data_IF_330185106142
#
_entry.id   IF_330185106142
#
_cell.length_a   1.000
_cell.length_b   1.000
_cell.length_c   1.000
_cell.angle_alpha   90.00
_cell.angle_beta   90.00
_cell.angle_gamma   90.00
#
_symmetry.space_group_name_H-M   'P 1'
#
loop_
_entity.id
_entity.type
_entity.pdbx_description
1 polymer ?
#
# COMPACT_ATOMS: atom_id res chain seq x y z
N UNK A 1 -8.92 4.03 -4.06
CA UNK A 1 -7.97 4.12 -4.79
C UNK A 1 -7.57 3.15 -5.52
N UNK A 2 -7.27 3.46 -7.01
CA UNK A 2 -7.12 2.34 -7.58
C UNK A 2 -5.85 2.25 -8.49
N UNK A 3 -5.39 1.03 -9.34
CA UNK A 3 -3.64 1.02 -9.38
C UNK A 3 -4.12 0.84 -11.18
N UNK A 4 -5.14 0.76 -11.45
CA UNK A 4 -4.78 1.08 -12.91
C UNK A 4 -5.58 2.28 -13.28
N UNK A 5 -5.68 3.24 -11.83
CA UNK A 5 -6.41 4.79 -12.78
C UNK A 5 -4.95 5.52 -13.48
N UNK A 6 -5.03 6.02 -14.52
CA UNK A 6 -4.60 7.37 -15.25
C UNK A 6 -3.74 7.88 -14.22
N UNK A 7 -4.72 8.91 -13.19
CA UNK A 7 -4.51 9.40 -12.40
C UNK A 7 -2.97 8.60 -11.00
N UNK A 8 -1.91 9.31 -10.72
CA UNK A 8 -0.97 8.83 -10.13
C UNK A 8 -1.40 9.20 -8.50
N UNK A 9 -2.38 9.95 -8.04
CA UNK A 9 -2.86 10.59 -7.45
C UNK A 9 -4.11 9.49 -6.88
N UNK A 10 -4.18 8.60 -7.07
CA UNK A 10 -5.76 7.40 -6.84
C UNK A 10 -4.61 6.33 -6.28
N UNK A 11 -3.18 5.94 -6.24
CA UNK A 11 -2.39 5.17 -5.83
C UNK A 11 -1.28 5.80 -4.32
N UNK A 12 -0.89 5.12 -4.01
CA UNK A 12 0.43 5.35 -3.16
C UNK A 12 1.28 4.11 -3.65
N UNK A 13 2.51 4.92 -4.26
CA UNK A 13 3.70 4.37 -4.49
C UNK A 13 4.52 3.83 -3.58
N UNK A 14 5.89 2.55 -3.29
CA UNK A 14 6.99 2.67 -1.92
C UNK A 14 7.44 3.46 -2.34
N UNK A 15 7.84 4.25 -3.47
CA UNK A 15 8.93 5.19 -3.71
C UNK A 15 8.18 7.15 -3.41
N UNK A 16 7.34 7.08 -3.11
CA UNK A 16 6.18 7.95 -2.94
C UNK A 16 7.02 9.24 -1.13
N UNK A 17 7.21 10.04 -1.38
CA UNK A 17 7.73 11.03 -0.03
C UNK A 17 6.44 11.16 0.55
N UNK A 18 7.27 11.19 2.08
CA UNK A 18 6.11 11.72 3.61
C UNK A 18 4.90 12.39 2.70
N UNK A 19 5.41 13.83 1.92
CA UNK A 19 4.56 14.84 1.79
C UNK A 19 3.96 14.39 0.46
N UNK A 20 4.14 13.89 -0.31
CA UNK A 20 3.47 13.04 -1.75
C UNK A 20 2.74 12.06 -0.87
N UNK A 21 2.65 10.88 0.19
CA UNK A 21 2.16 10.25 0.57
C UNK A 21 0.50 11.56 1.22
N UNK A 22 1.04 12.15 2.18
CA UNK A 22 0.03 13.39 3.01
C UNK A 22 -0.79 13.86 1.64
N UNK A 23 0.07 14.54 0.77
CA UNK A 23 -1.20 15.03 0.01
C UNK A 23 -1.68 13.88 -1.52
N UNK A 24 -1.57 12.88 -1.31
CA UNK A 24 -1.89 11.85 -1.77
C UNK A 24 -3.67 11.50 -1.15
N UNK A 25 -3.47 11.25 0.23
CA UNK A 25 -4.13 10.82 0.98
C UNK A 25 -5.27 12.40 0.94
N UNK A 26 -4.86 13.16 1.79
CA UNK A 26 -5.73 14.72 1.62
C UNK A 26 -6.26 14.63 0.89
N UNK A 27 -6.22 14.96 -0.68
CA UNK A 27 -6.63 14.68 -2.12
C UNK A 27 -7.67 13.61 -2.34
N UNK A 28 -7.41 12.49 -1.57
CA UNK A 28 -8.61 11.33 -1.79
C UNK A 28 -10.31 11.63 -1.52
N UNK A 29 -11.08 11.54 -2.84
CA UNK A 29 -12.54 11.56 -2.90
C UNK A 29 -13.23 11.41 -1.65
N UNK A 30 -13.70 11.93 -0.78
CA UNK A 30 -14.70 11.99 0.25
C UNK A 30 -15.81 12.27 0.07
N UNK A 31 -17.19 11.99 0.78
CA UNK A 31 -18.44 12.49 1.50
C UNK A 31 -18.27 14.23 2.21
N UNK A 32 -19.52 14.66 2.33
CA UNK A 32 -18.93 15.40 3.63
C UNK A 32 -19.92 15.27 5.00
N UNK A 33 -20.60 13.92 5.02
CA UNK A 33 -20.63 13.80 6.49
C UNK A 33 -19.34 12.65 7.07
N UNK A 34 -19.77 12.62 8.32
CA UNK A 34 -18.65 12.31 9.48
C UNK A 34 -19.32 10.85 9.04
N UNK A 35 -17.36 9.91 9.59
CA UNK A 35 -17.30 8.40 9.27
C UNK A 35 -18.56 7.57 10.38
N UNK A 36 -19.15 6.99 10.05
CA UNK A 36 -20.12 5.89 9.92
C UNK A 36 -20.19 5.24 11.53
N UNK A 37 -21.05 5.21 12.25
CA UNK A 37 -20.94 3.94 13.28
C UNK A 37 -21.56 2.47 12.86
N UNK A 38 -22.00 2.22 11.88
CA UNK A 38 -23.12 0.99 11.26
C UNK A 38 -22.41 0.72 9.88
N UNK A 39 -22.28 -0.49 9.64
CA UNK A 39 -21.99 -0.88 8.56
C UNK A 39 -23.01 -0.75 7.59
N UNK A 40 -23.89 -0.67 7.20
CA UNK A 40 -24.90 -0.14 6.74
C UNK A 40 -25.17 0.81 6.22
N UNK A 41 -24.49 1.83 7.11
CA UNK A 41 -24.41 3.54 6.10
C UNK A 41 -22.95 3.31 5.37
N UNK A 42 -22.64 2.26 5.48
CA UNK A 42 -21.09 2.25 4.09
C UNK A 42 -21.41 1.48 3.19
N UNK A 43 -22.58 0.98 3.31
CA UNK A 43 -23.16 0.52 1.79
C UNK A 43 -23.48 1.21 1.07
N UNK A 44 -23.38 2.80 0.97
CA UNK A 44 -23.85 4.07 -0.33
C UNK A 44 -22.66 4.83 -0.05
N UNK A 45 -21.70 4.35 0.76
CA UNK A 45 -20.27 5.55 1.03
C UNK A 45 -18.82 4.37 0.80
N UNK A 46 -19.18 4.64 -0.86
CA UNK A 46 -17.82 3.57 -1.52
C UNK A 46 -16.41 4.16 -0.66
N UNK A 47 -16.08 5.57 -0.84
CA UNK A 47 -15.18 6.12 -0.66
C UNK A 47 -15.15 6.08 1.03
N UNK A 48 -15.68 6.29 1.32
CA UNK A 48 -15.49 6.08 3.38
C UNK A 48 -14.82 4.35 3.66
N UNK A 49 -15.76 3.42 3.09
CA UNK A 49 -15.36 2.08 2.83
C UNK A 49 -14.24 1.82 2.83
N UNK A 50 -13.54 2.44 1.55
CA UNK A 50 -12.07 1.92 1.18
C UNK A 50 -11.25 2.71 1.92
N UNK A 51 -11.59 3.59 2.52
CA UNK A 51 -10.52 4.54 3.60
C UNK A 51 -10.35 4.19 4.90
N UNK A 52 -11.45 3.20 5.06
CA UNK A 52 -11.68 2.44 6.74
C UNK A 52 -10.78 1.34 6.07
N UNK A 53 -11.28 0.79 4.94
CA UNK A 53 -10.90 -0.69 5.00
C UNK A 53 -8.57 -0.57 4.79
N UNK A 54 -8.27 0.54 4.30
CA UNK A 54 -7.03 0.84 4.16
C UNK A 54 -6.61 0.97 5.44
N UNK A 55 -7.29 2.13 5.95
CA UNK A 55 -6.84 1.82 7.78
C UNK A 55 -7.15 0.85 8.79
N UNK A 56 -7.77 -0.11 8.68
CA UNK A 56 -7.32 -1.13 9.15
C UNK A 56 -6.91 -2.48 9.09
N UNK A 57 -6.74 -2.66 7.56
CA UNK A 57 -5.28 -3.49 6.95
C UNK A 57 -4.34 -2.38 7.74
N UNK A 58 -3.56 -1.54 7.55
CA UNK A 58 -2.48 -1.11 8.19
C UNK A 58 -2.29 -0.97 9.27
N UNK A 59 -3.29 -0.88 10.46
CA UNK A 59 -3.19 -1.50 11.74
C UNK A 59 -2.99 -2.52 11.94
N UNK A 60 -3.41 -3.25 11.07
CA UNK A 60 -3.32 -5.53 11.44
C UNK A 60 -4.51 -5.34 12.11
N UNK A 61 -5.87 -4.57 11.91
CA UNK A 61 -6.83 -4.80 13.05
C UNK A 61 -8.05 -5.41 12.26
N UNK A 62 -9.33 -5.70 13.10
CA UNK A 62 -10.17 -6.08 12.18
C UNK A 62 -11.19 -5.04 12.07
N UNK A 63 -11.74 -4.60 10.60
CA UNK A 63 -12.30 -3.78 10.33
C UNK A 63 -13.89 -2.77 11.39
N UNK A 64 -14.21 -3.73 11.60
CA UNK A 64 -15.32 -3.54 12.51
C UNK A 64 -14.80 -2.96 14.18
N UNK A 65 -13.58 -2.87 14.16
CA UNK A 65 -13.17 -2.45 15.38
C UNK A 65 -12.22 -0.70 15.16
N UNK A 66 -11.79 -0.97 13.45
CA UNK A 66 -11.06 0.56 12.88
C UNK A 66 -12.90 1.24 12.72
N UNK A 67 -13.48 1.32 12.30
CA UNK A 67 -14.74 1.48 12.12
C UNK A 67 -15.49 2.28 13.41
N UNK A 68 -14.99 1.55 14.33
CA UNK A 68 -15.80 1.81 15.83
C UNK A 68 -14.81 3.29 16.36
N UNK A 69 -13.66 2.93 16.22
CA UNK A 69 -12.61 3.74 16.59
C UNK A 69 -12.82 5.28 15.73
N UNK A 70 -13.20 5.12 14.86
CA UNK A 70 -13.23 6.12 13.89
C UNK A 70 -14.41 6.74 13.78
N UNK A 71 -15.34 6.38 14.24
CA UNK A 71 -16.63 6.65 14.23
C UNK A 71 -17.01 8.11 15.17
N UNK A 72 -17.80 8.82 13.63
CA UNK A 72 -18.19 10.44 14.05
C UNK A 72 -17.13 11.32 13.92
N UNK A 73 -16.01 10.77 13.45
CA UNK A 73 -14.80 11.70 12.71
C UNK A 73 -14.77 12.42 11.95
N UNK A 74 -14.71 13.44 11.34
CA UNK A 74 -14.90 14.18 10.58
C UNK A 74 -13.57 14.08 9.18
N UNK A 75 -13.76 13.67 8.44
CA UNK A 75 -12.64 12.99 7.19
C UNK A 75 -11.41 13.75 6.89
N UNK A 76 -11.24 15.16 7.72
CA UNK A 76 -9.97 15.58 7.62
C UNK A 76 -8.72 15.84 8.33
N UNK A 77 -9.82 15.11 10.27
CA UNK A 77 -9.30 14.19 11.08
C UNK A 77 -8.48 13.22 10.54
N UNK A 78 -9.60 12.44 10.29
CA UNK A 78 -9.23 10.90 9.75
C UNK A 78 -7.90 10.66 9.07
N UNK A 79 -8.21 11.63 7.77
CA UNK A 79 -7.58 11.53 6.65
C UNK A 79 -5.56 11.94 7.16
N UNK A 80 -5.29 12.94 8.14
CA UNK A 80 -4.70 12.72 9.04
C UNK A 80 -3.72 11.57 9.63
N UNK A 81 -4.91 11.07 10.51
CA UNK A 81 -4.16 9.66 11.03
C UNK A 81 -3.99 9.01 10.31
N UNK A 82 -4.81 8.67 8.98
CA UNK A 82 -4.59 7.66 7.81
C UNK A 82 -3.63 7.78 7.31
N UNK A 83 -2.80 9.50 7.01
CA UNK A 83 -1.69 9.33 6.10
C UNK A 83 -0.44 9.50 7.39
N UNK A 84 -0.46 9.90 8.39
CA UNK A 84 0.51 9.29 9.70
C UNK A 84 0.50 8.20 9.47
N UNK A 85 -0.25 6.88 9.75
CA UNK A 85 -0.17 5.84 9.98
C UNK A 85 0.38 4.60 8.66
N UNK A 86 0.31 5.64 7.37
CA UNK A 86 0.63 5.23 6.17
C UNK A 86 2.05 5.39 6.12
N UNK A 87 2.21 6.78 6.31
CA UNK A 87 3.79 6.86 6.26
C UNK A 87 4.29 6.17 7.18
N UNK A 88 4.26 5.68 8.65
CA UNK A 88 4.54 5.01 9.39
C UNK A 88 5.36 3.11 8.97
N UNK A 89 4.42 3.19 7.96
CA UNK A 89 4.18 1.79 7.84
C UNK A 89 5.50 1.65 6.45
N UNK A 90 5.18 2.63 5.75
CA UNK A 90 5.61 2.58 4.63
C UNK A 90 7.15 3.31 4.30
N UNK A 91 7.53 4.27 5.14
CA UNK A 91 8.78 4.55 5.08
C UNK A 91 9.72 3.63 5.35
N UNK A 92 9.68 2.90 6.54
CA UNK A 92 11.08 1.60 6.37
C UNK A 92 11.43 1.15 5.34
N UNK A 93 10.06 0.80 4.33
CA UNK A 93 10.21 0.08 3.52
C UNK A 93 10.69 0.59 2.29
N UNK A 94 10.63 2.03 2.00
CA UNK A 94 10.62 2.86 1.36
C UNK A 94 12.90 3.30 1.15
N UNK A 95 12.96 3.36 2.56
CA UNK A 95 13.98 3.40 3.19
C UNK A 95 14.98 2.60 2.31
N UNK A 96 14.62 0.81 2.63
CA UNK A 96 15.36 -0.03 2.54
C UNK A 96 15.25 -0.01 0.44
N UNK A 97 13.96 0.04 -0.11
CA UNK A 97 14.13 0.29 -1.24
C UNK A 97 15.36 0.73 -1.61
N UNK A 98 15.15 2.28 -1.63
CA UNK A 98 16.29 3.29 -2.10
C UNK A 98 17.37 3.00 -1.49
N UNK A 99 18.02 2.43 -0.53
CA UNK A 99 19.03 2.05 -0.23
C UNK A 99 19.82 0.73 -0.90
N UNK A 100 18.91 -0.26 -1.71
CA UNK A 100 19.07 -0.98 -2.89
C UNK A 100 18.92 -0.90 -4.57
N UNK A 101 18.24 0.60 -4.34
CA UNK A 101 18.52 0.81 -5.37
C UNK A 101 19.77 1.86 -6.02
N UNK A 102 20.07 2.46 -4.58
CA UNK A 102 21.81 3.32 -5.19
C UNK A 102 22.71 2.28 -5.06
N UNK A 103 22.22 0.84 -4.49
CA UNK A 103 23.67 -0.08 -4.97
C UNK A 103 23.44 -1.05 -5.89
N UNK A 104 23.76 -0.42 -6.79
CA UNK A 104 23.10 -1.25 -8.38
C UNK A 104 24.03 -2.50 -8.26
N UNK A 105 25.32 -2.31 -8.35
CA UNK A 105 25.80 -3.37 -7.88
C UNK A 105 25.95 -4.67 -7.08
N UNK A 106 25.39 -4.50 -5.80
CA UNK A 106 24.76 -5.53 -4.93
C UNK A 106 23.10 -6.08 -5.59
N UNK A 107 22.35 -5.34 -6.32
CA UNK A 107 21.69 -6.12 -6.97
C UNK A 107 22.02 -6.69 -8.19
N UNK A 108 22.79 -6.37 -9.10
CA UNK A 108 23.77 -7.11 -10.26
C UNK A 108 24.05 -8.49 -9.69
N UNK A 109 24.63 -8.44 -8.65
CA UNK A 109 25.35 -9.54 -8.04
C UNK A 109 24.48 -10.72 -7.61
N UNK A 110 22.90 -10.02 -6.90
CA UNK A 110 22.26 -10.83 -6.31
C UNK A 110 20.84 -11.39 -7.66
N UNK A 111 20.68 -10.65 -8.67
CA UNK A 111 20.32 -11.08 -9.91
C UNK A 111 21.10 -12.45 -10.30
N UNK A 112 22.87 -12.48 -11.10
CA UNK A 112 23.01 -13.00 -11.34
C UNK A 112 23.15 -14.82 -10.18
N UNK A 113 23.37 -14.25 -9.08
CA UNK A 113 23.18 -15.25 -8.44
C UNK A 113 22.08 -16.24 -8.33
N UNK A 114 21.11 -15.34 -8.62
CA UNK A 114 19.17 -16.33 -8.50
C UNK A 114 19.73 -16.32 -10.13
N UNK A 115 20.06 -15.78 -11.55
CA UNK A 115 20.27 -16.60 -12.89
C UNK A 115 21.02 -18.03 -13.02
N UNK A 116 21.79 -17.77 -12.10
CA UNK A 116 23.06 -18.99 -12.34
C UNK A 116 22.02 -20.26 -11.41
N UNK A 117 21.39 -20.54 -10.51
CA UNK A 117 20.59 -20.96 -9.54
C UNK A 117 19.49 -21.33 -10.53
N UNK A 118 18.84 -20.88 -11.48
CA UNK A 118 17.68 -20.92 -11.85
C UNK A 118 17.85 -22.05 -12.75
N UNK A 119 19.03 -21.66 -13.71
CA UNK A 119 19.91 -21.94 -14.86
C UNK A 119 20.10 -23.42 -14.69
N UNK A 120 20.88 -23.95 -13.48
CA UNK A 120 21.22 -25.08 -12.99
C UNK A 120 19.90 -26.07 -12.45
N UNK A 121 18.34 -25.66 -12.34
CA UNK A 121 17.70 -26.46 -12.35
C UNK A 121 17.08 -26.27 -13.57
N UNK A 122 16.92 -25.37 -13.96
CA UNK A 122 15.93 -25.30 -15.47
C UNK A 122 16.55 -26.56 -16.19
N UNK A 123 18.21 -26.36 -16.56
CA UNK A 123 18.94 -27.12 -17.50
C UNK A 123 19.02 -28.52 -17.27
N UNK A 124 18.65 -29.07 -15.88
CA UNK A 124 18.97 -30.38 -15.25
C UNK A 124 17.07 -30.51 -16.04
N UNK A 125 16.11 -30.28 -15.35
CA UNK A 125 14.67 -30.80 -15.74
C UNK A 125 14.60 -30.55 -17.35
N UNK A 126 15.16 -29.98 -18.24
CA UNK A 126 15.38 -30.01 -19.67
C UNK A 126 16.01 -31.05 -20.42
N UNK A 127 17.43 -31.79 -19.62
CA UNK A 127 18.00 -33.05 -19.91
C UNK A 127 16.95 -34.08 -19.54
N UNK A 128 16.01 -34.08 -18.74
CA UNK A 128 15.44 -35.16 -18.12
C UNK A 128 14.38 -35.47 -18.92
N UNK A 129 13.76 -33.99 -19.65
CA UNK A 129 12.57 -33.89 -20.43
C UNK A 129 12.90 -34.96 -21.79
N UNK A 130 14.21 -34.48 -22.40
CA UNK A 130 14.68 -34.51 -23.70
C UNK A 130 15.08 -36.24 -23.72
N UNK A 131 15.26 -37.05 -22.72
CA UNK A 131 15.04 -38.66 -22.66
C UNK A 131 14.32 -39.09 -23.43
#
# INVERSE_FOLDING_TARGET
MSKSDESDYSRINITDTNDLINLKIKKAKTDPHPLPSKKEELENRPEAKNLLGIYSALKDEKFDKAMREMSGKDFSSFKKLLAELTISKIEPISKKMNDYLKNKDYLKKILKEGNEKADNISSTNLLEIKK
#
